data_IF_748741568451
#
_entry.id   IF_748741568451
#
_cell.length_a   1.000
_cell.length_b   1.000
_cell.length_c   1.000
_cell.angle_alpha   90.00
_cell.angle_beta   90.00
_cell.angle_gamma   90.00
#
_symmetry.space_group_name_H-M   'P 1'
#
loop_
_entity.id
_entity.type
_entity.pdbx_description
1 polymer ?
#
# COMPACT_ATOMS: atom_id res chain seq x y z
N UNK A 1 -0.43 -6.21 45.24
CA UNK A 1 -1.59 -7.16 44.01
C UNK A 1 -1.15 -6.25 42.94
N UNK A 2 -0.12 -6.29 41.99
CA UNK A 2 -0.17 -6.03 40.71
C UNK A 2 0.94 -7.03 40.34
N UNK A 3 0.92 -7.93 39.80
CA UNK A 3 1.57 -9.48 39.37
C UNK A 3 1.65 -8.71 37.74
N UNK A 4 2.96 -8.22 37.61
CA UNK A 4 3.95 -8.00 36.11
C UNK A 4 3.44 -8.96 35.13
N UNK A 5 2.50 -8.71 34.71
CA UNK A 5 2.51 -9.53 32.83
C UNK A 5 3.43 -9.88 32.30
N UNK A 6 4.46 -10.66 32.68
CA UNK A 6 5.88 -11.10 31.94
C UNK A 6 5.02 -11.59 30.56
N UNK A 7 4.99 -10.67 29.67
CA UNK A 7 4.91 -11.18 28.31
C UNK A 7 5.01 -12.16 28.03
N UNK A 8 4.75 -14.03 27.71
CA UNK A 8 5.19 -14.82 27.20
C UNK A 8 6.58 -14.59 25.92
N UNK A 9 7.61 -14.27 25.95
CA UNK A 9 8.89 -14.27 25.22
C UNK A 9 8.61 -15.41 24.36
N UNK A 10 7.70 -15.17 23.33
CA UNK A 10 7.61 -16.21 22.15
C UNK A 10 9.15 -16.27 21.48
N UNK A 11 9.96 -17.06 21.49
CA UNK A 11 11.29 -17.67 20.83
C UNK A 11 10.61 -17.83 19.87
N UNK A 12 10.45 -17.04 18.39
CA UNK A 12 10.42 -17.62 17.24
C UNK A 12 11.87 -17.42 17.16
N UNK A 13 12.19 -19.25 16.86
CA UNK A 13 13.24 -19.38 15.61
C UNK A 13 13.04 -18.64 14.61
N UNK A 14 13.73 -17.61 14.60
CA UNK A 14 13.31 -17.30 12.89
C UNK A 14 14.36 -17.60 11.72
N UNK A 15 14.27 -18.74 11.55
CA UNK A 15 14.55 -19.85 10.71
C UNK A 15 14.82 -18.98 9.60
N UNK A 16 16.37 -18.58 9.54
CA UNK A 16 17.33 -18.58 8.07
C UNK A 16 16.53 -18.07 6.67
N UNK A 17 15.24 -16.94 6.80
CA UNK A 17 14.59 -16.26 5.48
C UNK A 17 15.67 -15.33 5.30
N UNK A 18 16.68 -15.26 4.48
CA UNK A 18 16.96 -14.34 3.06
C UNK A 18 16.47 -13.49 3.21
N UNK A 19 16.37 -12.21 3.66
CA UNK A 19 15.42 -11.05 3.17
C UNK A 19 15.76 -10.63 1.53
N UNK A 20 15.72 -11.17 0.82
CA UNK A 20 15.54 -10.85 -0.77
C UNK A 20 15.43 -9.89 -1.43
N UNK A 21 14.08 -9.29 -0.79
CA UNK A 21 13.34 -8.20 -1.20
C UNK A 21 13.87 -7.09 -0.54
N UNK A 22 14.86 -6.47 -1.48
CA UNK A 22 15.79 -5.32 -0.99
C UNK A 22 14.37 -4.30 -1.47
N UNK A 23 14.59 -2.67 -0.76
CA UNK A 23 13.82 -1.45 -0.49
C UNK A 23 13.14 -1.20 -2.32
N UNK A 24 13.73 -1.26 -3.22
CA UNK A 24 13.91 -0.99 -4.50
C UNK A 24 12.56 -2.02 -5.15
N UNK A 25 12.57 -3.47 -4.37
CA UNK A 25 11.61 -4.32 -4.84
C UNK A 25 10.15 -4.38 -4.31
N UNK A 26 10.15 -3.84 -3.12
CA UNK A 26 9.29 -3.26 -2.47
C UNK A 26 8.79 -2.26 -2.94
N UNK A 27 9.52 -1.25 -3.24
CA UNK A 27 8.84 -0.13 -3.74
C UNK A 27 8.11 -0.41 -5.39
N UNK A 28 8.22 -1.27 -6.16
CA UNK A 28 8.23 -1.47 -7.66
C UNK A 28 6.94 -2.61 -7.26
N UNK A 29 6.45 -3.05 -6.02
CA UNK A 29 5.26 -3.77 -5.99
C UNK A 29 4.07 -2.68 -5.76
N UNK A 30 4.68 -2.03 -4.45
CA UNK A 30 3.48 -0.67 -4.17
C UNK A 30 3.17 -0.26 -5.33
N UNK A 31 4.37 0.23 -6.30
CA UNK A 31 3.94 1.23 -7.59
C UNK A 31 3.07 0.11 -8.46
N UNK A 32 3.77 -0.84 -8.36
CA UNK A 32 2.71 -1.93 -9.18
C UNK A 32 1.09 -2.39 -9.06
N UNK A 33 1.11 -2.42 -6.99
CA UNK A 33 -0.25 -1.98 -6.66
C UNK A 33 -1.00 -1.04 -7.15
N UNK A 34 -0.50 0.00 -6.49
CA UNK A 34 -1.25 1.50 -6.77
C UNK A 34 -1.68 2.22 -8.43
N UNK A 35 -0.85 1.46 -9.16
CA UNK A 35 -0.74 1.42 -10.55
C UNK A 35 -2.24 0.88 -10.74
N UNK A 36 -2.29 -0.40 -10.67
CA UNK A 36 -3.07 -1.50 -11.46
C UNK A 36 -4.09 -1.31 -10.35
N UNK A 37 -5.02 -1.55 -9.60
CA UNK A 37 -5.71 -1.75 -8.79
C UNK A 37 -6.20 -0.20 -8.40
N UNK A 38 -5.24 0.75 -8.08
CA UNK A 38 -5.71 1.96 -7.56
C UNK A 38 -6.00 2.93 -8.51
N UNK A 39 -5.43 3.14 -9.43
CA UNK A 39 -5.20 4.31 -10.86
C UNK A 39 -6.11 3.88 -11.74
N UNK A 40 -6.18 2.48 -12.57
CA UNK A 40 -6.36 2.20 -13.82
C UNK A 40 -7.79 1.48 -13.48
N UNK A 41 -8.20 0.65 -12.07
CA UNK A 41 -9.60 -0.20 -12.23
C UNK A 41 -10.87 1.14 -11.22
N UNK A 42 -9.64 2.19 -10.83
CA UNK A 42 -10.79 2.94 -10.04
C UNK A 42 -10.80 4.69 -11.09
N UNK A 43 -10.22 4.62 -11.81
CA UNK A 43 -10.08 5.70 -12.71
C UNK A 43 -10.95 5.66 -13.88
N UNK A 44 -11.73 3.97 -14.82
CA UNK A 44 -11.78 3.82 -15.76
C UNK A 44 -13.42 3.91 -15.73
N UNK A 45 -13.99 3.96 -14.53
CA UNK A 45 -15.72 4.14 -14.02
C UNK A 45 -15.44 5.46 -13.38
N UNK A 46 -14.69 6.34 -13.04
CA UNK A 46 -14.77 7.63 -12.74
C UNK A 46 -14.96 8.56 -14.26
N UNK A 47 -14.22 8.13 -15.10
CA UNK A 47 -13.84 8.39 -16.18
C UNK A 47 -15.17 8.85 -17.29
N UNK A 48 -16.06 7.45 -16.89
CA UNK A 48 -17.40 7.25 -17.77
C UNK A 48 -18.42 8.14 -17.25
N UNK A 49 -18.16 8.15 -15.83
CA UNK A 49 -19.66 8.76 -15.10
C UNK A 49 -19.06 10.56 -15.23
N UNK A 50 -17.88 11.02 -14.94
CA UNK A 50 -17.62 12.58 -14.80
C UNK A 50 -17.14 13.26 -16.62
N UNK A 51 -16.56 11.94 -17.01
CA UNK A 51 -16.05 13.02 -18.65
C UNK A 51 -14.89 13.25 -18.54
N UNK A 52 -14.74 14.29 -19.55
CA UNK A 52 -13.09 14.71 -19.44
C UNK A 52 -12.61 15.73 -18.14
N UNK A 53 -13.66 15.69 -17.22
CA UNK A 53 -13.32 17.08 -16.20
C UNK A 53 -13.04 15.92 -15.34
N UNK A 54 -12.24 14.97 -15.31
CA UNK A 54 -11.72 13.99 -14.31
C UNK A 54 -10.59 14.61 -14.40
N UNK A 55 -9.94 14.78 -15.19
CA UNK A 55 -8.51 15.57 -15.49
C UNK A 55 -8.38 16.89 -14.43
N UNK A 56 -9.22 17.90 -14.06
CA UNK A 56 -9.08 18.77 -13.44
C UNK A 56 -9.51 18.26 -12.04
N UNK A 57 -10.43 17.22 -11.51
CA UNK A 57 -10.75 16.89 -10.35
C UNK A 57 -9.61 15.95 -9.84
N UNK A 58 -8.88 15.20 -10.72
CA UNK A 58 -7.14 14.77 -10.24
C UNK A 58 -6.16 15.97 -10.23
N UNK A 59 -6.23 16.92 -10.86
CA UNK A 59 -5.17 17.97 -11.00
C UNK A 59 -5.16 18.50 -9.25
N UNK A 60 -6.66 18.89 -9.04
CA UNK A 60 -7.37 19.50 -7.69
C UNK A 60 -6.80 18.60 -6.32
N UNK A 61 -7.17 16.96 -6.64
CA UNK A 61 -7.14 16.28 -5.27
C UNK A 61 -5.72 15.86 -5.42
N UNK A 62 -4.61 15.69 -6.81
CA UNK A 62 -3.64 15.67 -6.35
C UNK A 62 -2.69 17.00 -5.59
N UNK A 63 -3.15 18.37 -5.53
CA UNK A 63 -2.35 19.26 -4.97
C UNK A 63 -2.75 19.30 -3.51
N UNK A 64 -3.75 19.07 -2.97
CA UNK A 64 -4.32 18.86 -1.71
C UNK A 64 -3.47 17.96 -0.95
#
# INVERSE_FOLDING_TARGET
MTKSIKQPTVTLKDGDYQRGLKDRHVQLIALGGIIGSGYFLGTGEIINQVGPAVFIAYIFGGLI
#
